data_IF_699288465444
#
_entry.id   IF_699288465444
#
_cell.length_a   1.000
_cell.length_b   1.000
_cell.length_c   1.000
_cell.angle_alpha   90.00
_cell.angle_beta   90.00
_cell.angle_gamma   90.00
#
_symmetry.space_group_name_H-M   'P 1'
#
loop_
_entity.id
_entity.type
_entity.pdbx_description
1 polymer ?
#
# COMPACT_ATOMS: atom_id res chain seq x y z
N UNK A 1 21.57 -10.45 24.41
CA UNK A 1 20.61 -10.47 23.62
C UNK A 1 21.07 -9.67 22.09
N UNK A 2 20.11 -10.77 21.48
CA UNK A 2 20.25 -10.67 19.83
C UNK A 2 19.76 -8.84 19.52
N UNK A 3 20.91 -8.51 18.39
CA UNK A 3 19.93 -6.97 18.25
C UNK A 3 18.59 -7.09 17.41
N UNK A 4 17.85 -6.09 18.50
CA UNK A 4 16.56 -6.31 17.98
C UNK A 4 15.95 -5.70 16.66
N UNK A 5 16.61 -4.87 15.88
CA UNK A 5 16.87 -4.22 14.52
C UNK A 5 17.04 -5.49 13.57
N UNK A 6 18.17 -6.60 13.97
CA UNK A 6 18.24 -7.41 12.83
C UNK A 6 17.26 -8.70 13.40
N UNK A 7 16.51 -8.66 14.52
CA UNK A 7 15.01 -9.93 14.49
C UNK A 7 14.09 -8.78 13.70
N UNK A 8 13.45 -7.68 13.32
CA UNK A 8 12.78 -7.01 12.83
C UNK A 8 12.75 -7.21 11.13
N UNK A 9 14.24 -7.38 10.83
CA UNK A 9 14.70 -7.49 9.41
C UNK A 9 14.12 -8.82 8.74
N UNK A 10 14.68 -10.12 9.66
CA UNK A 10 14.59 -11.54 9.83
C UNK A 10 13.27 -11.79 9.55
N UNK A 11 12.08 -10.95 10.46
CA UNK A 11 10.88 -11.07 10.38
C UNK A 11 10.23 -10.72 8.87
N UNK A 12 10.36 -9.71 8.87
CA UNK A 12 10.15 -8.62 7.38
C UNK A 12 10.87 -9.29 6.34
N UNK A 13 11.40 -10.01 6.59
CA UNK A 13 11.79 -10.70 4.80
C UNK A 13 11.05 -11.89 5.08
N UNK A 14 11.07 -12.78 6.07
CA UNK A 14 10.21 -14.22 6.41
C UNK A 14 8.24 -13.60 5.79
N UNK A 15 8.07 -12.99 6.37
CA UNK A 15 6.69 -12.31 6.23
C UNK A 15 6.41 -12.07 4.65
N UNK A 16 7.33 -11.00 3.92
CA UNK A 16 7.50 -10.87 2.30
C UNK A 16 7.38 -12.08 1.92
N UNK A 17 8.53 -12.99 1.64
CA UNK A 17 8.41 -14.25 1.08
C UNK A 17 6.76 -14.81 1.23
N UNK A 18 6.16 -15.02 2.32
CA UNK A 18 5.52 -15.75 2.76
C UNK A 18 4.45 -15.13 2.00
N UNK A 19 4.05 -13.83 1.90
CA UNK A 19 2.88 -12.89 1.15
C UNK A 19 3.54 -13.44 -0.49
N UNK A 20 4.59 -13.13 -1.11
CA UNK A 20 4.62 -13.49 -2.20
C UNK A 20 4.01 -14.72 -2.38
N UNK A 21 4.41 -16.16 -1.73
CA UNK A 21 3.98 -17.62 -1.77
C UNK A 21 2.64 -17.69 -1.88
N UNK A 22 2.02 -17.11 -0.70
CA UNK A 22 0.27 -17.19 -0.81
C UNK A 22 -0.15 -16.22 -1.99
N UNK A 23 0.36 -14.81 -2.18
CA UNK A 23 -0.03 -14.20 -3.20
C UNK A 23 -0.07 -15.23 -4.72
N UNK A 24 0.93 -15.73 -5.07
CA UNK A 24 0.80 -16.23 -6.65
C UNK A 24 0.22 -17.40 -6.11
N UNK A 25 -0.25 -18.16 -4.80
CA UNK A 25 -1.48 -19.32 -4.90
C UNK A 25 -2.88 -19.31 -5.29
N UNK A 26 -2.90 -17.58 -4.56
CA UNK A 26 -4.26 -17.06 -4.90
C UNK A 26 -4.25 -16.36 -6.35
N UNK A 27 -3.22 -16.06 -6.93
CA UNK A 27 -2.89 -15.48 -8.56
C UNK A 27 -3.29 -13.97 -7.99
N UNK A 28 -2.85 -13.24 -6.90
CA UNK A 28 -3.12 -11.82 -6.90
C UNK A 28 -1.90 -11.26 -6.85
N UNK A 29 -0.79 -11.60 -7.51
CA UNK A 29 0.83 -11.19 -7.36
C UNK A 29 0.73 -9.93 -7.94
N UNK A 30 -0.03 -9.72 -8.94
CA UNK A 30 -0.10 -8.63 -9.50
C UNK A 30 -0.26 -6.96 -9.06
N UNK A 31 -0.56 -7.18 -7.42
CA UNK A 31 -0.33 -6.28 -6.53
C UNK A 31 1.09 -5.88 -6.04
N UNK A 32 1.74 -6.62 -6.18
CA UNK A 32 3.71 -6.30 -5.88
C UNK A 32 3.98 -5.28 -6.87
N UNK A 33 3.35 -4.73 -8.24
CA UNK A 33 4.04 -3.77 -8.49
C UNK A 33 3.62 -2.24 -8.54
N UNK A 34 4.06 -1.61 -9.41
CA UNK A 34 3.37 0.31 -9.32
C UNK A 34 1.95 0.19 -9.89
N UNK A 35 1.09 -0.89 -10.53
CA UNK A 35 0.07 -0.66 -10.74
C UNK A 35 -1.07 -1.27 -9.54
N UNK A 36 -0.23 -2.04 -8.95
CA UNK A 36 -1.26 -2.98 -7.79
C UNK A 36 -1.27 -2.08 -6.58
N UNK A 37 -0.12 -0.54 -6.21
CA UNK A 37 0.35 0.23 -5.58
C UNK A 37 -0.55 1.30 -6.13
N UNK A 38 -1.03 1.44 -7.03
CA UNK A 38 -2.24 2.66 -8.16
C UNK A 38 -3.20 2.04 -7.50
N UNK A 39 -3.88 0.75 -7.84
CA UNK A 39 -5.96 0.32 -7.51
C UNK A 39 -5.66 0.60 -6.05
N UNK A 40 -4.51 0.20 -5.24
CA UNK A 40 -4.63 -0.18 -3.87
C UNK A 40 -5.16 1.53 -3.01
N UNK A 41 -4.20 2.52 -3.76
CA UNK A 41 -4.19 3.82 -3.38
C UNK A 41 -5.40 4.48 -3.85
N UNK A 42 -6.11 4.33 -5.25
CA UNK A 42 -7.62 4.94 -5.56
C UNK A 42 -8.17 4.26 -5.01
N UNK A 43 -8.60 2.83 -4.96
CA UNK A 43 -9.66 1.74 -4.00
C UNK A 43 -9.74 2.95 -2.35
N UNK A 44 -8.83 2.69 -1.83
CA UNK A 44 -8.39 3.94 -0.46
C UNK A 44 -9.27 5.42 -0.35
N UNK A 45 -8.90 6.33 -1.56
CA UNK A 45 -9.37 7.60 -2.20
C UNK A 45 -10.79 7.21 -1.87
N UNK A 46 -10.84 6.27 -2.96
CA UNK A 46 -12.78 6.10 -3.03
C UNK A 46 -13.59 6.02 -1.98
N UNK A 47 -13.05 4.89 -0.87
CA UNK A 47 -13.46 4.56 0.33
C UNK A 47 -13.56 5.90 1.15
N UNK A 48 -13.00 6.70 0.91
CA UNK A 48 -12.76 8.14 1.85
C UNK A 48 -13.35 9.30 1.04
N UNK A 49 -14.29 8.80 0.06
CA UNK A 49 -14.85 10.06 -1.14
C UNK A 49 -13.93 11.14 -1.72
N UNK A 50 -12.74 10.89 -1.69
CA UNK A 50 -11.65 11.50 -1.91
C UNK A 50 -11.66 11.24 -3.98
N UNK A 51 -11.61 12.01 -4.69
CA UNK A 51 -11.00 12.15 -6.16
C UNK A 51 -9.58 12.23 -6.19
N UNK A 52 -9.25 11.28 -7.00
CA UNK A 52 -7.75 10.69 -7.31
C UNK A 52 -7.09 11.48 -8.71
N UNK A 53 -6.41 12.03 -9.01
CA UNK A 53 -5.96 12.44 -10.58
C UNK A 53 -4.65 12.14 -10.74
N UNK A 54 -4.40 11.83 -11.54
CA UNK A 54 -2.70 11.93 -12.20
C UNK A 54 -1.30 12.13 -11.25
N UNK A 55 -1.58 13.58 -10.80
CA UNK A 55 -0.81 14.15 -10.10
C UNK A 55 -0.91 13.45 -8.40
N UNK A 56 -1.71 12.89 -8.05
CA UNK A 56 -1.63 12.38 -7.10
C UNK A 56 -1.15 10.20 -6.95
N UNK A 57 -1.07 10.48 -8.25
CA UNK A 57 -0.02 8.76 -8.37
C UNK A 57 1.18 9.30 -8.48
N UNK A 58 1.58 10.48 -9.15
CA UNK A 58 3.10 11.24 -9.31
C UNK A 58 3.77 11.09 -7.80
N UNK A 59 2.75 11.55 -6.69
CA UNK A 59 3.67 11.88 -5.62
C UNK A 59 3.43 10.73 -4.78
N UNK A 60 2.22 10.02 -5.04
CA UNK A 60 2.41 8.45 -3.86
C UNK A 60 3.17 7.51 -4.76
N UNK A 61 3.83 7.42 -5.79
CA UNK A 61 4.85 6.74 -6.09
C UNK A 61 6.12 7.41 -6.37
N UNK A 62 6.64 8.92 -5.98
CA UNK A 62 7.90 9.31 -5.89
C UNK A 62 7.98 8.69 -7.81
N UNK A 63 7.02 9.36 -8.78
CA UNK A 63 7.55 9.05 -9.86
C UNK A 63 7.37 10.30 -10.94
N UNK A 64 7.80 10.66 -12.22
CA UNK A 64 7.93 11.74 -12.62
C UNK A 64 6.54 11.68 -13.51
N UNK A 65 6.03 12.73 -14.20
CA UNK A 65 4.59 12.70 -15.00
C UNK A 65 4.86 11.85 -16.07
N UNK A 66 6.04 12.03 -16.83
CA UNK A 66 5.78 10.98 -17.96
C UNK A 66 5.75 9.22 -17.67
N UNK A 67 6.56 9.01 -16.81
CA UNK A 67 6.19 7.73 -15.85
C UNK A 67 4.95 7.26 -15.62
N UNK A 68 4.51 8.53 -14.99
CA UNK A 68 3.17 8.65 -14.44
C UNK A 68 1.87 8.15 -15.59
N UNK A 69 1.71 9.19 -16.81
CA UNK A 69 1.14 8.92 -17.56
C UNK A 69 1.28 7.63 -18.78
N UNK A 70 2.71 7.11 -18.59
CA UNK A 70 2.50 5.88 -19.18
C UNK A 70 1.81 4.56 -18.65
N UNK A 71 2.19 4.91 -17.34
CA UNK A 71 1.32 3.74 -16.36
C UNK A 71 -0.24 3.65 -16.46
N UNK A 72 -0.53 5.32 -16.18
CA UNK A 72 -1.99 5.39 -16.22
C UNK A 72 -2.59 4.88 -18.11
N UNK A 73 -2.26 5.32 -18.95
CA UNK A 73 -1.97 4.44 -20.43
C UNK A 73 -2.55 2.77 -20.56
N UNK A 74 -1.65 2.31 -19.52
CA UNK A 74 -1.56 0.82 -20.02
C UNK A 74 -2.22 0.37 -18.93
N UNK A 75 -2.80 1.41 -17.47
CA UNK A 75 -3.63 0.18 -17.10
C UNK A 75 -5.56 0.73 -17.48
N UNK A 76 -5.20 1.59 -18.12
CA UNK A 76 -6.60 1.70 -18.79
C UNK A 76 -6.61 0.82 -20.15
N UNK A 77 -5.50 0.62 -21.11
CA UNK A 77 -5.67 -0.59 -21.94
C UNK A 77 -5.71 -1.80 -21.30
N UNK A 78 -5.46 -1.84 -20.08
CA UNK A 78 -5.52 -3.62 -19.54
C UNK A 78 -7.20 -3.62 -18.78
N UNK A 79 -8.00 -2.40 -18.60
CA UNK A 79 -9.22 -2.65 -17.83
C UNK A 79 -8.79 -2.23 -16.85
N UNK A 80 -8.29 -1.62 -16.05
CA UNK A 80 -7.87 -2.10 -14.35
C UNK A 80 -8.80 -0.59 -13.89
N UNK A 81 -8.49 0.30 -15.09
CA UNK A 81 -8.84 1.97 -14.36
C UNK A 81 -9.45 2.30 -15.62
N UNK A 82 -10.47 2.93 -15.28
CA UNK A 82 -10.97 4.30 -16.44
C UNK A 82 -11.24 5.64 -15.88
N UNK A 83 -10.95 6.69 -17.10
CA UNK A 83 -10.77 8.07 -16.61
C UNK A 83 -12.25 8.44 -17.03
N UNK A 84 -12.90 9.67 -15.64
CA UNK A 84 -13.90 10.30 -15.97
C UNK A 84 -13.19 11.31 -15.72
N UNK A 85 -14.02 11.77 -16.65
CA UNK A 85 -14.12 14.22 -17.01
C UNK A 85 -14.66 14.72 -15.79
N UNK A 86 -13.51 15.52 -15.07
CA UNK A 86 -14.39 16.64 -13.90
C UNK A 86 -15.35 17.03 -14.60
N UNK A 87 -16.69 17.22 -13.71
CA UNK A 87 -17.69 18.22 -13.74
C UNK A 87 -17.16 19.69 -13.34
N UNK A 88 -15.83 20.23 -13.07
CA UNK A 88 -15.60 20.96 -12.82
C UNK A 88 -14.48 21.67 -13.86
N UNK A 89 -13.74 20.81 -13.82
CA UNK A 89 -12.62 21.27 -14.87
C UNK A 89 -12.74 20.10 -15.79
N UNK A 90 -12.71 20.63 -17.35
CA UNK A 90 -12.88 19.26 -18.22
C UNK A 90 -11.64 18.95 -18.75
N UNK A 91 -10.55 19.38 -18.12
CA UNK A 91 -9.23 19.17 -18.68
C UNK A 91 -8.51 18.49 -17.69
N UNK A 92 -9.05 18.02 -15.97
CA UNK A 92 -8.63 17.24 -15.20
C UNK A 92 -9.33 15.76 -15.30
N UNK A 93 -8.91 14.86 -15.39
CA UNK A 93 -8.83 13.47 -15.29
C UNK A 93 -9.02 12.70 -14.02
N UNK A 94 -9.99 12.47 -13.28
CA UNK A 94 -10.45 11.38 -12.14
C UNK A 94 -10.11 10.25 -12.86
N UNK A 95 -9.08 9.22 -11.86
CA UNK A 95 -9.03 8.15 -11.94
C UNK A 95 -10.34 6.92 -11.26
N UNK A 96 -10.78 6.02 -12.53
CA UNK A 96 -11.24 5.54 -11.31
C UNK A 96 -11.12 4.14 -11.62
N UNK A 97 -11.71 3.02 -10.78
CA UNK A 97 -11.18 1.24 -10.38
C UNK A 97 -12.15 1.19 -11.82
N UNK A 98 -12.10 0.06 -12.33
CA UNK A 98 -13.12 -0.62 -12.78
C UNK A 98 -14.26 -1.54 -12.08
N UNK A 99 -15.06 -2.36 -12.11
CA UNK A 99 -15.77 -2.76 -11.43
C UNK A 99 -14.74 -4.00 -11.20
N UNK A 100 -14.42 -4.89 -11.97
CA UNK A 100 -13.46 -6.03 -12.02
C UNK A 100 -12.13 -5.50 -11.40
N UNK A 101 -11.86 -4.42 -11.37
CA UNK A 101 -10.51 -4.16 -10.59
C UNK A 101 -11.35 -3.96 -8.70
N UNK A 102 -12.40 -3.67 -8.61
CA UNK A 102 -13.11 -3.59 -7.33
C UNK A 102 -13.13 -4.74 -6.62
N UNK A 103 -13.70 -5.76 -7.50
CA UNK A 103 -13.80 -7.00 -6.81
C UNK A 103 -12.36 -7.77 -6.69
N UNK A 104 -11.35 -6.97 -7.49
CA UNK A 104 -10.51 -7.83 -7.48
C UNK A 104 -9.41 -7.38 -5.74
N UNK A 105 -9.73 -5.82 -5.55
CA UNK A 105 -9.40 -5.44 -4.36
C UNK A 105 -10.20 -5.49 -3.22
N UNK A 106 -11.00 -6.13 -3.35
CA UNK A 106 -11.63 -6.87 -2.13
C UNK A 106 -11.39 -7.89 -1.87
N UNK A 107 -10.81 -9.04 -2.77
CA UNK A 107 -9.81 -10.04 -2.26
C UNK A 107 -9.00 -10.08 -1.67
N UNK A 108 -8.55 -9.16 -2.53
CA UNK A 108 -6.86 -8.55 -2.22
C UNK A 108 -7.17 -8.44 -0.39
N UNK A 109 -8.16 -7.60 -0.07
CA UNK A 109 -8.26 -6.74 1.63
C UNK A 109 -8.57 -8.05 2.65
N UNK A 110 -9.44 -9.25 1.56
CA UNK A 110 -9.76 -10.43 2.76
C UNK A 110 -8.29 -11.02 2.81
N UNK A 111 -7.70 -11.14 1.92
CA UNK A 111 -6.60 -12.18 1.86
C UNK A 111 -5.95 -11.13 2.93
N UNK A 112 -5.63 -9.75 3.32
CA UNK A 112 -4.56 -9.62 4.17
C UNK A 112 -5.09 -9.30 5.46
N UNK A 113 -6.69 -9.13 5.60
CA UNK A 113 -7.50 -9.44 6.86
C UNK A 113 -7.47 -10.82 7.68
N UNK A 114 -6.67 -11.90 6.73
CA UNK A 114 -6.64 -13.22 6.76
C UNK A 114 -5.35 -13.44 7.54
N UNK A 115 -4.68 -12.67 6.90
CA UNK A 115 -2.82 -13.08 7.10
C UNK A 115 -3.11 -12.11 8.32
N UNK A 116 -3.32 -10.81 8.78
CA UNK A 116 -3.47 -9.94 9.88
C UNK A 116 -4.19 -11.12 11.15
N UNK A 117 -4.81 -11.74 10.80
CA UNK A 117 -5.58 -12.96 11.89
C UNK A 117 -4.61 -13.84 12.36
N UNK A 118 -4.36 -14.62 10.94
CA UNK A 118 -3.09 -15.77 11.26
C UNK A 118 -1.80 -15.09 11.84
N UNK A 119 -1.15 -14.06 11.38
CA UNK A 119 0.34 -13.35 12.46
C UNK A 119 0.14 -12.93 13.71
N UNK A 120 -1.28 -12.45 13.86
CA UNK A 120 -1.59 -12.17 15.45
C UNK A 120 -1.97 -13.32 16.19
N UNK A 121 -2.33 -14.46 15.49
CA UNK A 121 -3.13 -15.85 16.79
C UNK A 121 -2.04 -15.87 17.69
N UNK A 122 -2.45 -16.12 18.96
CA UNK A 122 -2.07 -16.10 20.37
C UNK A 122 -1.69 -14.94 20.75
N UNK A 123 -1.18 -13.55 20.13
CA UNK A 123 -0.92 -12.48 20.82
C UNK A 123 -1.99 -12.10 21.89
N UNK A 124 -1.84 -11.62 22.74
CA UNK A 124 -2.92 -10.79 23.70
C UNK A 124 -2.42 -9.03 23.21
N UNK A 125 -4.14 -8.75 23.40
CA UNK A 125 -4.18 -7.10 23.14
C UNK A 125 -3.15 -6.41 24.17
N UNK A 126 -2.79 -6.86 25.20
CA UNK A 126 -1.96 -6.24 26.24
C UNK A 126 -0.64 -6.01 25.50
N UNK A 127 -0.26 -7.08 25.01
CA UNK A 127 1.09 -7.59 24.61
C UNK A 127 0.87 -6.31 22.56
N UNK A 128 0.12 -6.35 22.21
CA UNK A 128 0.06 -5.42 20.89
C UNK A 128 -0.27 -3.65 21.54
N UNK A 129 -0.74 -3.64 22.44
CA UNK A 129 -0.44 -2.35 23.06
C UNK A 129 0.93 -1.66 23.50
N UNK A 130 1.61 -2.95 24.13
CA UNK A 130 3.41 -2.82 24.57
C UNK A 130 3.90 -2.95 23.04
N UNK A 131 3.08 -3.61 21.76
CA UNK A 131 4.37 -3.66 20.09
C UNK A 131 4.12 -1.90 20.04
N UNK A 132 2.85 -1.59 19.75
CA UNK A 132 2.46 -0.15 19.25
C UNK A 132 3.43 0.89 19.91
N UNK A 133 3.23 0.65 21.58
CA UNK A 133 4.65 1.34 22.04
C UNK A 133 5.53 1.89 22.04
N UNK A 134 6.08 0.71 21.55
CA UNK A 134 7.58 0.69 21.37
C UNK A 134 7.67 0.82 19.46
N UNK A 135 7.01 0.20 18.87
CA UNK A 135 7.15 0.96 17.44
C UNK A 135 6.88 2.26 17.37
N UNK A 136 6.01 3.42 17.84
CA UNK A 136 6.09 4.36 18.22
C UNK A 136 7.27 5.21 18.41
N UNK A 137 8.04 5.31 19.41
CA UNK A 137 9.15 5.28 19.58
C UNK A 137 10.39 4.82 18.48
N UNK A 138 10.47 3.71 18.08
CA UNK A 138 11.36 3.73 16.82
C UNK A 138 10.89 4.50 15.58
N UNK A 139 9.66 5.00 15.56
CA UNK A 139 9.22 6.07 14.25
C UNK A 139 10.01 7.33 14.93
N UNK A 140 9.95 7.91 15.87
CA UNK A 140 10.10 9.00 16.80
C UNK A 140 11.32 9.46 16.57
N UNK A 141 12.63 7.79 16.85
CA UNK A 141 14.05 8.12 16.79
C UNK A 141 14.43 8.08 15.06
N UNK A 142 13.58 7.85 14.03
CA UNK A 142 13.89 7.87 12.80
C UNK A 142 13.50 9.19 12.58
N UNK A 143 12.49 9.96 12.86
CA UNK A 143 12.50 11.05 12.75
C UNK A 143 13.32 11.96 12.66
N UNK A 144 13.67 12.32 14.48
CA UNK A 144 15.00 13.02 14.95
C UNK A 144 16.61 12.34 13.69
N UNK A 145 16.64 11.12 13.46
CA UNK A 145 17.63 10.75 12.51
C UNK A 145 17.66 11.66 11.06
N UNK A 146 16.60 11.74 10.62
CA UNK A 146 16.18 12.49 9.31
C UNK A 146 16.31 13.67 9.47
N UNK A 147 16.14 14.27 10.52
CA UNK A 147 16.70 15.93 11.52
C UNK A 147 18.07 16.10 11.56
N UNK A 148 18.80 15.32 12.22
CA UNK A 148 20.21 14.94 11.81
C UNK A 148 20.67 15.15 13.89
N UNK A 149 19.20 15.63 14.53
CA UNK A 149 19.06 14.67 16.08
C UNK A 149 19.60 13.68 16.62
N UNK A 150 20.84 13.71 16.81
CA UNK A 150 21.57 12.24 17.43
C UNK A 150 21.27 12.64 18.91
N UNK A 151 20.41 11.95 19.24
CA UNK A 151 20.21 11.51 20.93
C UNK A 151 21.64 10.47 21.30
N UNK A 152 22.74 11.51 22.27
CA UNK A 152 23.51 10.53 22.61
C UNK A 152 22.91 9.39 23.87
#
# INVERSE_FOLDING_TARGET
MEKPLLEFKRFGRKTHLMIQKIAKERGIEFMAGPQGQVLHFVNHREDCDKMTFIKDIEQELGITKSVASNLMKRMVKNGLIYLEVSETDKRAKIIRLTPESKERMDKIRDFFDEMDRCLLAGVSEEDLVIFFQVMGKFYQNIEKLEEGETNV
#
